data_IF_936312496187
#
_entry.id   IF_936312496187
#
_cell.length_a   1.000
_cell.length_b   1.000
_cell.length_c   1.000
_cell.angle_alpha   90.00
_cell.angle_beta   90.00
_cell.angle_gamma   90.00
#
_symmetry.space_group_name_H-M   'P 1'
#
loop_
_entity.id
_entity.type
_entity.pdbx_description
1 polymer ?
#
# COMPACT_ATOMS: atom_id res chain seq x y z
N UNK A 1 9.24 -25.14 -2.32
CA UNK A 1 9.02 -23.92 -2.23
C UNK A 1 8.26 -22.64 -3.02
N UNK A 2 7.50 -22.01 -2.18
CA UNK A 2 6.96 -20.92 -2.66
C UNK A 2 7.47 -19.78 -3.09
N UNK A 3 6.67 -18.91 -4.48
CA UNK A 3 7.36 -17.93 -5.12
C UNK A 3 6.09 -16.82 -4.59
N UNK A 4 7.03 -16.08 -3.61
CA UNK A 4 6.61 -14.69 -3.74
C UNK A 4 6.98 -13.64 -4.61
N UNK A 5 5.87 -13.01 -5.07
CA UNK A 5 5.84 -12.00 -6.24
C UNK A 5 5.42 -10.98 -5.65
N UNK A 6 6.32 -9.63 -5.42
CA UNK A 6 6.10 -8.64 -5.05
C UNK A 6 5.11 -8.04 -6.28
N UNK A 7 4.28 -6.96 -5.84
CA UNK A 7 3.19 -6.57 -6.87
C UNK A 7 2.87 -5.06 -6.42
N UNK A 8 2.49 -4.00 -7.30
CA UNK A 8 2.35 -2.76 -7.04
C UNK A 8 0.62 -2.71 -6.03
N UNK A 9 0.79 -1.99 -4.58
CA UNK A 9 -0.04 -1.99 -4.38
C UNK A 9 -1.88 -1.67 -5.20
N UNK A 10 -1.35 -0.71 -6.28
CA UNK A 10 -2.52 -0.49 -7.04
C UNK A 10 -2.64 -1.75 -7.54
N UNK A 11 -2.43 -2.62 -7.54
CA UNK A 11 -3.20 -4.00 -8.22
C UNK A 11 -3.70 -4.82 -7.42
N UNK A 12 -3.73 -4.81 -6.49
CA UNK A 12 -4.72 -5.10 -5.09
C UNK A 12 -6.01 -4.78 -5.06
N UNK A 13 -6.47 -5.67 -4.73
CA UNK A 13 -8.13 -5.79 -4.97
C UNK A 13 -8.85 -5.29 -3.43
N UNK A 14 -10.02 -4.37 -3.77
CA UNK A 14 -10.57 -4.11 -2.29
C UNK A 14 -11.13 -5.36 -1.07
N UNK A 15 -10.38 -5.47 -0.17
CA UNK A 15 -11.12 -6.99 0.38
C UNK A 15 -9.73 -7.31 1.01
N UNK A 16 -8.44 -7.30 0.05
CA UNK A 16 -7.30 -8.13 0.20
C UNK A 16 -6.27 -7.32 1.41
N UNK A 17 -5.78 -8.37 2.14
CA UNK A 17 -4.85 -7.83 3.23
C UNK A 17 -3.72 -8.16 2.47
N UNK A 18 -2.68 -7.14 2.24
CA UNK A 18 -1.64 -7.69 2.25
C UNK A 18 -0.42 -7.34 2.80
N UNK A 19 1.20 -7.59 2.78
CA UNK A 19 2.10 -7.15 3.78
C UNK A 19 2.81 -6.04 3.05
N UNK A 20 3.18 -4.91 3.19
CA UNK A 20 4.27 -3.71 2.54
C UNK A 20 5.71 -4.28 2.77
N UNK A 21 6.39 -4.26 1.68
CA UNK A 21 7.85 -4.77 1.15
C UNK A 21 8.79 -3.31 1.40
N UNK A 22 8.09 -2.26 -0.25
CA UNK A 22 9.20 -1.95 0.06
C UNK A 22 8.18 -0.50 -0.93
N UNK A 23 8.76 0.81 -0.70
CA UNK A 23 8.69 1.67 -1.78
C UNK A 23 8.92 2.34 -2.18
N UNK A 24 8.75 2.57 -3.36
CA UNK A 24 9.66 3.31 -4.95
C UNK A 24 9.72 4.59 -4.89
N UNK A 25 9.76 5.21 -3.76
CA UNK A 25 9.17 6.39 -3.90
C UNK A 25 10.78 7.40 -3.06
N UNK A 26 10.76 8.77 -3.45
CA UNK A 26 12.09 9.58 -2.86
C UNK A 26 12.02 9.47 -1.65
N UNK A 27 13.16 9.88 -0.82
CA UNK A 27 13.43 9.62 0.51
C UNK A 27 12.42 10.78 1.38
N UNK A 28 11.79 11.99 1.08
CA UNK A 28 11.00 12.39 1.65
C UNK A 28 9.56 11.74 1.76
N UNK A 29 9.06 11.34 0.33
CA UNK A 29 7.76 10.94 0.38
C UNK A 29 8.03 9.46 1.49
N UNK A 30 9.16 8.61 1.32
CA UNK A 30 8.92 7.25 2.18
C UNK A 30 9.03 7.80 3.64
N UNK A 31 9.70 8.75 4.06
CA UNK A 31 9.78 9.15 5.44
C UNK A 31 8.35 9.55 6.15
N UNK A 32 7.61 10.26 4.89
CA UNK A 32 6.62 10.98 5.04
C UNK A 32 5.24 9.39 5.29
N UNK A 33 5.06 8.69 5.00
CA UNK A 33 4.63 7.72 4.26
C UNK A 33 4.73 6.45 6.11
N UNK A 34 6.12 6.31 6.43
CA UNK A 34 6.75 5.73 7.76
C UNK A 34 6.11 6.55 8.78
N UNK A 35 6.02 7.75 8.76
CA UNK A 35 5.23 8.60 9.94
C UNK A 35 4.15 8.32 9.58
N UNK A 36 3.00 7.85 9.07
CA UNK A 36 1.89 7.20 9.00
C UNK A 36 1.73 6.01 9.17
N UNK A 37 2.68 5.05 9.62
CA UNK A 37 2.59 3.60 9.61
C UNK A 37 3.31 2.47 8.71
N UNK A 38 3.21 3.22 7.29
CA UNK A 38 3.72 2.61 6.15
C UNK A 38 4.59 1.91 5.78
N UNK A 39 4.82 1.55 7.03
CA UNK A 39 6.72 0.69 6.71
C UNK A 39 6.63 -0.68 6.31
N UNK A 40 7.71 -1.30 6.08
CA UNK A 40 8.58 -2.33 5.90
C UNK A 40 7.69 -3.90 6.76
N UNK A 41 6.83 -4.61 6.28
CA UNK A 41 6.65 -5.86 7.23
C UNK A 41 5.23 -5.52 7.84
N UNK A 42 4.82 -4.16 7.81
CA UNK A 42 2.98 -4.09 8.07
C UNK A 42 2.03 -4.80 7.38
N UNK A 43 1.28 -5.02 8.16
CA UNK A 43 -0.16 -5.48 7.20
C UNK A 43 -0.70 -4.46 6.89
N UNK A 44 -1.19 -4.51 5.69
CA UNK A 44 -2.48 -3.37 5.70
C UNK A 44 -3.33 -4.43 4.51
N UNK A 45 -4.95 -3.89 4.39
CA UNK A 45 -5.73 -4.16 4.29
C UNK A 45 -6.26 -2.67 2.80
N UNK A 46 -6.42 -3.07 1.44
CA UNK A 46 -7.07 -2.60 0.69
C UNK A 46 -8.55 -2.17 0.63
N UNK A 47 -9.20 -1.15 0.74
CA UNK A 47 -10.10 -0.58 1.45
C UNK A 47 -11.24 -0.41 0.40
N UNK A 48 -10.94 0.39 -0.51
CA UNK A 48 -11.69 0.51 -1.58
C UNK A 48 -10.56 0.78 -3.02
N UNK A 49 -11.04 0.30 -4.16
CA UNK A 49 -10.02 0.51 -5.22
C UNK A 49 -10.88 0.29 -6.29
N UNK A 50 -11.86 1.36 -7.03
CA UNK A 50 -12.66 1.53 -7.20
C UNK A 50 -12.34 2.84 -8.82
N UNK A 51 -12.13 2.56 -9.27
CA UNK A 51 -12.28 4.10 -10.43
C UNK A 51 -14.08 3.87 -11.18
N UNK A 52 -14.11 5.57 -10.98
CA UNK A 52 -12.98 6.52 -10.26
C UNK A 52 -13.34 6.93 -9.11
N UNK A 53 -12.54 6.57 -8.29
CA UNK A 53 -12.70 6.93 -6.73
C UNK A 53 -11.07 6.67 -6.29
N UNK A 54 -11.32 7.30 -5.35
CA UNK A 54 -9.86 7.06 -3.89
C UNK A 54 -9.32 5.95 -3.96
N UNK A 55 -8.55 5.88 -4.06
CA UNK A 55 -7.88 4.52 -3.38
C UNK A 55 -7.58 4.41 -1.74
N UNK A 56 -8.34 3.57 -1.22
CA UNK A 56 -8.35 3.55 0.47
C UNK A 56 -7.44 2.30 0.82
N UNK A 57 -6.91 2.14 1.78
CA UNK A 57 -6.19 1.61 2.62
C UNK A 57 -6.03 1.72 3.97
N UNK A 58 -6.48 0.75 5.49
CA UNK A 58 -6.42 0.24 6.09
C UNK A 58 -5.58 -0.06 6.79
N UNK A 59 -4.81 0.64 7.71
CA UNK A 59 -3.21 0.32 8.46
C UNK A 59 -3.51 0.26 9.85
N UNK A 60 -3.21 -0.94 10.77
CA UNK A 60 -3.73 -0.75 12.03
C UNK A 60 -5.22 0.05 12.62
N UNK A 61 -5.74 -0.32 11.99
CA UNK A 61 -7.19 0.51 12.19
C UNK A 61 -7.19 2.09 11.52
N UNK A 62 -6.76 2.57 11.20
CA UNK A 62 -6.70 4.10 10.37
C UNK A 62 -6.78 4.08 9.23
N UNK A 63 -7.59 4.06 8.51
CA UNK A 63 -7.91 4.39 7.17
C UNK A 63 -7.62 5.76 6.78
N UNK A 64 -6.80 5.51 5.38
CA UNK A 64 -6.45 6.32 4.75
C UNK A 64 -5.96 6.44 3.26
N UNK A 65 -6.29 7.63 2.47
CA UNK A 65 -6.07 7.77 1.22
C UNK A 65 -5.19 7.53 0.38
N UNK A 66 -4.67 6.98 -0.39
CA UNK A 66 -4.01 7.06 -1.50
C UNK A 66 -3.69 7.58 -3.15
N UNK A 67 -2.78 9.02 -3.36
CA UNK A 67 -3.02 9.09 -4.95
C UNK A 67 -2.71 7.65 -5.91
N UNK A 68 -3.10 7.88 -7.03
CA UNK A 68 -2.83 6.76 -7.78
C UNK A 68 -1.09 6.57 -7.78
N UNK A 69 -0.57 7.35 -8.40
CA UNK A 69 0.53 7.40 -8.45
C UNK A 69 1.59 7.02 -7.29
N UNK A 70 1.50 7.31 -6.05
CA UNK A 70 1.91 6.84 -4.85
C UNK A 70 1.16 4.66 -5.15
N UNK A 71 0.44 4.66 -5.32
CA UNK A 71 -0.22 3.29 -4.58
C UNK A 71 0.89 2.49 -5.68
N UNK A 72 1.07 2.96 -6.80
CA UNK A 72 2.05 2.24 -7.73
C UNK A 72 3.85 2.24 -7.51
N UNK A 73 3.72 2.72 -6.82
CA UNK A 73 5.16 2.48 -5.86
C UNK A 73 5.31 1.78 -4.73
N UNK A 74 4.01 1.43 -4.23
CA UNK A 74 3.85 0.35 -3.23
C UNK A 74 4.77 -0.76 -3.35
N UNK A 75 5.25 -1.62 -3.18
CA UNK A 75 5.63 -2.69 -3.70
C UNK A 75 4.96 -4.01 -2.21
N UNK A 76 4.16 -4.70 -2.73
CA UNK A 76 3.12 -5.70 -1.19
C UNK A 76 3.74 -7.25 -1.96
N UNK A 77 3.29 -7.66 -0.72
CA UNK A 77 3.32 -9.24 -1.03
C UNK A 77 2.04 -9.78 -0.82
#
# INVERSE_FOLDING_TARGET
MEEKHLKPLSSVKAGETVTLVSINAGQALNSRLASMGLVPNVELTVVNNRHPGPFVISVKDCKMMLGKGISHKIMVL
#
